data_IF_232130746969
#
_entry.id   IF_232130746969
#
_cell.length_a   1.000
_cell.length_b   1.000
_cell.length_c   1.000
_cell.angle_alpha   90.00
_cell.angle_beta   90.00
_cell.angle_gamma   90.00
#
_symmetry.space_group_name_H-M   'P 1'
#
loop_
_entity.id
_entity.type
_entity.pdbx_description
1 polymer ?
#
# COMPACT_ATOMS: atom_id res chain seq x y z
N UNK A 1 -10.85 9.65 -8.62
CA UNK A 1 -9.60 9.48 -7.10
C UNK A 1 -8.51 9.17 -7.56
N UNK A 2 -8.56 7.84 -8.55
CA UNK A 2 -7.31 7.09 -9.45
C UNK A 2 -6.35 8.67 -9.67
N UNK A 3 -6.87 9.35 -10.63
CA UNK A 3 -5.91 10.44 -10.69
C UNK A 3 -5.16 11.25 -9.56
N UNK A 4 -6.06 11.63 -8.73
CA UNK A 4 -6.15 11.91 -7.43
C UNK A 4 -4.50 11.00 -6.52
N UNK A 5 -4.11 10.10 -6.87
CA UNK A 5 -3.26 8.75 -6.16
C UNK A 5 -1.90 8.89 -6.84
N UNK A 6 -2.20 9.12 -8.59
CA UNK A 6 -1.03 9.59 -8.91
C UNK A 6 -0.48 10.69 -9.05
N UNK A 7 -1.05 11.71 -8.77
CA UNK A 7 -1.02 12.85 -8.51
C UNK A 7 -0.34 13.67 -7.11
N UNK A 8 -0.95 13.05 -6.14
CA UNK A 8 -0.78 13.19 -4.77
C UNK A 8 1.09 13.40 -4.53
N UNK A 9 1.26 12.18 -4.85
CA UNK A 9 3.21 12.32 -4.30
C UNK A 9 3.91 13.13 -4.97
N UNK A 10 3.36 13.11 -6.51
CA UNK A 10 4.46 14.68 -7.03
C UNK A 10 4.37 15.88 -6.23
N UNK A 11 2.96 16.29 -5.69
CA UNK A 11 2.78 17.51 -4.94
C UNK A 11 2.88 17.38 -3.67
N UNK A 12 3.13 15.98 -2.67
CA UNK A 12 3.94 15.96 -1.47
C UNK A 12 5.34 16.20 -1.76
N UNK A 13 6.09 16.09 -2.87
CA UNK A 13 7.25 15.19 -3.14
C UNK A 13 7.65 14.16 -2.08
N UNK A 14 6.21 13.05 -1.63
CA UNK A 14 6.76 12.45 -0.67
C UNK A 14 7.50 12.77 0.88
N UNK A 15 7.39 14.18 1.10
CA UNK A 15 8.08 14.67 2.17
C UNK A 15 7.49 13.74 3.52
N UNK A 16 6.25 13.68 3.27
CA UNK A 16 5.56 12.60 4.83
C UNK A 16 6.67 11.65 5.26
N UNK A 17 7.07 11.06 4.46
CA UNK A 17 8.14 9.83 4.70
C UNK A 17 9.44 10.29 5.41
N UNK A 18 9.81 11.47 4.82
CA UNK A 18 10.82 12.17 5.46
C UNK A 18 10.53 12.26 6.69
N UNK A 19 9.40 12.66 7.17
CA UNK A 19 9.10 13.64 8.27
C UNK A 19 8.73 12.40 9.44
N UNK A 20 8.42 11.48 9.23
CA UNK A 20 8.48 10.13 10.02
C UNK A 20 9.65 9.77 10.08
N UNK A 21 10.86 9.67 9.41
CA UNK A 21 12.07 8.64 9.49
C UNK A 21 12.64 9.87 10.20
N UNK A 22 12.53 11.27 9.57
CA UNK A 22 13.76 12.14 10.22
C UNK A 22 13.62 12.48 12.04
N UNK A 23 12.16 12.77 12.33
CA UNK A 23 11.71 12.78 13.52
C UNK A 23 12.24 11.63 14.49
N UNK A 24 11.11 10.63 13.88
CA UNK A 24 11.28 9.34 15.22
C UNK A 24 13.07 9.21 15.03
N UNK A 25 13.68 9.25 14.67
CA UNK A 25 14.93 8.90 13.95
C UNK A 25 15.64 9.87 15.13
N UNK A 26 15.11 10.79 15.19
CA UNK A 26 15.67 12.05 16.36
C UNK A 26 17.13 12.82 15.20
N UNK A 27 17.21 12.93 14.03
CA UNK A 27 17.93 13.67 13.52
C UNK A 27 17.33 14.83 13.02
N UNK A 28 15.78 15.13 13.63
CA UNK A 28 15.86 16.71 13.34
C UNK A 28 14.84 16.66 14.69
N UNK A 29 14.15 17.54 14.99
CA UNK A 29 13.16 17.86 15.73
C UNK A 29 11.98 18.46 15.18
N UNK A 30 10.90 18.54 15.88
CA UNK A 30 9.36 18.16 15.28
C UNK A 30 9.03 19.56 14.43
N UNK A 31 9.76 20.34 15.40
CA UNK A 31 9.50 21.56 14.66
C UNK A 31 10.26 22.21 13.24
N UNK A 32 11.53 21.75 13.26
CA UNK A 32 11.91 21.39 11.99
C UNK A 32 11.64 20.94 10.85
N UNK A 33 11.71 19.45 11.65
CA UNK A 33 11.13 18.57 10.38
C UNK A 33 9.79 19.47 9.49
N UNK A 34 8.59 19.61 10.17
CA UNK A 34 7.54 20.33 10.16
C UNK A 34 7.54 21.64 9.30
N UNK A 35 8.48 22.93 9.95
CA UNK A 35 8.59 23.39 9.02
C UNK A 35 9.11 23.73 7.62
N UNK A 36 9.92 22.84 7.32
CA UNK A 36 10.25 22.48 6.36
C UNK A 36 9.85 21.81 5.39
N UNK A 37 8.97 20.48 5.46
CA UNK A 37 7.75 20.10 4.93
C UNK A 37 7.02 21.47 4.62
N UNK A 38 6.58 22.07 5.27
CA UNK A 38 5.22 22.91 4.99
C UNK A 38 6.12 24.15 3.81
N UNK A 39 7.07 24.25 3.86
CA UNK A 39 7.70 25.02 2.55
C UNK A 39 8.04 24.21 1.15
N UNK A 40 8.11 22.81 1.51
CA UNK A 40 7.81 21.84 0.32
C UNK A 40 6.35 22.23 0.20
N UNK A 41 5.52 21.76 0.64
CA UNK A 41 3.67 21.89 0.85
C UNK A 41 3.24 22.95 0.20
N UNK A 42 4.28 24.26 0.12
CA UNK A 42 3.78 25.20 0.11
C UNK A 42 3.99 25.58 -1.83
N UNK A 43 5.21 25.14 -1.95
CA UNK A 43 6.07 24.91 -3.47
C UNK A 43 5.09 23.36 -3.82
N UNK A 44 4.51 22.92 -3.79
CA UNK A 44 3.76 21.56 -3.97
C UNK A 44 2.73 22.07 -4.51
N UNK A 45 1.62 22.77 -3.63
CA UNK A 45 0.75 23.31 -4.01
C UNK A 45 0.55 24.87 -4.93
N UNK A 46 1.59 25.41 -4.84
CA UNK A 46 1.73 26.33 -5.83
C UNK A 46 1.92 25.69 -7.33
N UNK A 47 2.65 24.55 -7.96
CA UNK A 47 3.43 24.06 -8.68
C UNK A 47 1.40 22.98 -9.35
N UNK A 48 0.94 22.64 -8.07
CA UNK A 48 -0.56 21.63 -8.36
C UNK A 48 -1.50 22.81 -9.23
N UNK A 49 -1.49 24.08 -8.57
CA UNK A 49 -2.47 25.37 -9.20
C UNK A 49 -1.68 25.60 -10.48
N UNK A 50 -0.50 25.84 -10.92
CA UNK A 50 0.36 25.97 -11.61
C UNK A 50 0.21 25.14 -13.17
N UNK A 51 -0.10 23.93 -12.86
CA UNK A 51 -0.53 22.71 -13.92
C UNK A 51 -2.03 22.51 -13.90
N UNK A 52 -3.03 23.17 -13.66
CA UNK A 52 -4.30 23.19 -13.97
C UNK A 52 -4.53 22.55 -15.39
N UNK A 53 -3.84 24.04 -16.08
CA UNK A 53 -4.14 23.96 -17.81
C UNK A 53 -3.81 22.26 -18.05
N UNK A 54 -3.07 21.36 -17.28
CA UNK A 54 -2.37 20.15 -17.73
C UNK A 54 -3.04 19.43 -17.31
N UNK A 55 -3.78 19.49 -16.12
CA UNK A 55 -4.68 18.74 -15.53
C UNK A 55 -5.77 18.46 -16.31
N UNK A 56 -6.85 19.78 -17.02
CA UNK A 56 -7.29 20.06 -17.86
C UNK A 56 -7.53 18.93 -18.83
N UNK A 57 -6.11 19.13 -19.55
CA UNK A 57 -5.97 18.52 -21.26
C UNK A 57 -6.01 16.85 -20.76
N UNK A 58 -5.08 16.42 -19.41
CA UNK A 58 -5.07 15.41 -19.65
C UNK A 58 -6.40 14.75 -18.90
N UNK A 59 -6.96 15.00 -18.05
CA UNK A 59 -7.82 14.81 -17.22
C UNK A 59 -9.54 14.63 -17.76
N UNK A 60 -9.78 15.88 -19.11
CA UNK A 60 -10.88 16.25 -19.72
C UNK A 60 -12.06 16.37 -18.67
N UNK A 61 -11.63 16.95 -17.49
CA UNK A 61 -12.26 17.76 -15.87
C UNK A 61 -13.18 19.28 -16.41
N UNK A 62 -13.58 19.66 -17.31
CA UNK A 62 -13.44 21.21 -17.50
C UNK A 62 -14.16 21.84 -16.26
N UNK A 63 -15.25 21.27 -15.88
CA UNK A 63 -16.18 21.43 -15.20
C UNK A 63 -15.96 21.53 -13.12
N UNK A 64 -15.42 20.68 -13.49
CA UNK A 64 -14.65 19.98 -12.07
C UNK A 64 -13.38 20.42 -11.79
N UNK A 65 -12.41 21.45 -12.34
CA UNK A 65 -11.02 21.28 -12.29
C UNK A 65 -10.54 21.65 -11.24
N UNK A 66 -11.31 23.16 -10.69
CA UNK A 66 -10.51 23.84 -9.75
C UNK A 66 -11.31 22.70 -8.22
N UNK A 67 -12.43 22.19 -8.38
CA UNK A 67 -12.67 21.13 -6.80
C UNK A 67 -11.59 20.24 -7.02
N UNK A 68 -11.05 19.61 -8.04
CA UNK A 68 -10.36 18.80 -8.08
C UNK A 68 -9.00 18.82 -7.56
N UNK A 69 -8.16 20.75 -8.00
CA UNK A 69 -6.92 21.43 -7.88
C UNK A 69 -6.71 21.82 -6.23
N UNK A 70 -8.31 22.19 -5.75
CA UNK A 70 -8.40 22.20 -4.51
C UNK A 70 -8.57 21.25 -3.37
N UNK A 71 -9.28 20.30 -4.02
CA UNK A 71 -8.99 18.72 -3.25
C UNK A 71 -7.81 18.10 -3.07
N UNK A 72 -6.70 18.53 -4.48
CA UNK A 72 -5.59 17.98 -4.93
C UNK A 72 -4.92 18.65 -3.56
N UNK A 73 -4.83 19.89 -3.37
CA UNK A 73 -3.99 21.08 -2.45
C UNK A 73 -4.36 20.67 -0.63
N UNK A 74 -5.99 20.46 -0.64
CA UNK A 74 -5.73 19.94 0.87
C UNK A 74 -5.61 18.43 1.18
N UNK A 75 -5.68 17.85 0.23
CA UNK A 75 -5.12 16.28 0.71
C UNK A 75 -3.69 16.09 0.75
N UNK A 76 -3.10 16.94 -0.24
CA UNK A 76 -1.18 16.81 0.27
C UNK A 76 -1.48 17.59 1.26
N UNK A 77 -2.24 18.31 1.97
CA UNK A 77 -1.57 18.93 3.18
C UNK A 77 -2.18 17.97 4.36
N UNK A 78 -3.32 17.30 4.45
CA UNK A 78 -3.51 16.18 5.08
C UNK A 78 -2.72 15.08 5.41
N UNK A 79 -2.06 14.27 3.93
CA UNK A 79 -1.41 13.45 3.81
C UNK A 79 0.23 14.07 4.64
N UNK A 80 0.78 15.33 4.15
CA UNK A 80 1.83 15.10 5.21
C UNK A 80 1.59 15.75 6.40
N UNK A 81 0.61 16.20 7.13
CA UNK A 81 0.71 16.50 8.43
C UNK A 81 -0.19 15.28 9.41
N UNK A 82 -0.88 14.58 8.58
CA UNK A 82 -1.34 13.50 9.59
C UNK A 82 -0.36 12.55 9.72
N UNK A 83 1.11 12.40 8.97
CA UNK A 83 2.05 11.76 9.16
C UNK A 83 2.89 12.50 10.68
N UNK A 84 2.46 13.87 10.53
CA UNK A 84 3.49 14.46 11.90
C UNK A 84 2.78 13.85 13.25
N UNK A 85 1.40 13.70 13.67
CA UNK A 85 1.02 12.83 14.49
C UNK A 85 1.84 11.90 15.01
N UNK A 86 2.11 10.79 14.13
CA UNK A 86 2.95 9.20 13.77
C UNK A 86 4.19 10.22 14.05
N UNK A 87 4.58 10.92 13.58
CA UNK A 87 6.45 11.39 13.80
C UNK A 87 6.60 12.02 15.31
N UNK A 88 5.53 12.02 15.97
CA UNK A 88 5.95 12.81 17.24
C UNK A 88 5.47 11.42 18.54
N UNK A 89 4.78 10.46 17.42
CA UNK A 89 3.98 9.18 18.86
C UNK A 89 3.25 9.43 19.49
N UNK A 90 1.50 10.05 18.53
CA UNK A 90 0.79 10.58 18.95
C UNK A 90 -0.38 9.30 18.16
N UNK A 91 -0.46 8.39 17.99
CA UNK A 91 -0.79 7.55 17.51
C UNK A 91 -2.47 7.49 17.43
N UNK A 92 -2.92 7.96 18.42
CA UNK A 92 -4.46 7.90 18.86
C UNK A 92 -4.68 9.34 18.57
N UNK A 93 -4.04 10.38 17.65
CA UNK A 93 -5.15 11.55 17.06
C UNK A 93 -4.74 10.99 15.60
N UNK A 94 -3.77 10.80 15.02
CA UNK A 94 -3.53 9.64 13.67
C UNK A 94 -4.55 8.99 13.65
N UNK A 95 -4.92 7.98 14.21
CA UNK A 95 -6.37 6.99 14.27
C UNK A 95 -7.65 7.72 14.51
N UNK A 96 -8.19 8.87 14.79
CA UNK A 96 -9.26 9.89 15.47
C UNK A 96 -9.60 10.31 13.59
N UNK A 97 -8.16 11.08 13.48
CA UNK A 97 -8.34 11.83 11.95
C UNK A 97 -8.80 10.73 10.89
N UNK A 98 -7.87 9.69 10.82
CA UNK A 98 -8.36 8.65 10.02
C UNK A 98 -10.16 8.31 10.16
N UNK A 99 -10.59 8.12 11.36
CA UNK A 99 -12.11 8.04 11.86
C UNK A 99 -13.10 9.27 11.37
N UNK A 100 -12.65 10.60 11.68
CA UNK A 100 -13.31 11.49 11.46
C UNK A 100 -13.63 11.94 9.75
N UNK A 101 -12.10 11.64 8.65
CA UNK A 101 -12.35 11.60 7.74
C UNK A 101 -13.23 10.87 6.96
N UNK A 102 -13.07 9.06 7.34
CA UNK A 102 -13.37 8.37 6.77
C UNK A 102 -15.13 8.34 7.22
N UNK A 103 -15.68 8.79 8.33
CA UNK A 103 -17.30 9.09 8.81
C UNK A 103 -17.81 10.19 7.57
N UNK A 104 -17.07 10.72 7.93
CA UNK A 104 -17.84 12.41 7.10
C UNK A 104 -17.57 12.59 5.50
N UNK A 105 -16.66 11.47 5.19
CA UNK A 105 -16.24 10.85 3.61
C UNK A 105 -18.01 10.55 3.09
N UNK A 106 -18.28 9.37 4.60
CA UNK A 106 -19.42 8.57 4.40
C UNK A 106 -20.53 9.11 4.08
N UNK A 107 -20.63 9.90 5.26
CA UNK A 107 -22.01 10.93 5.53
C UNK A 107 -22.07 11.82 4.60
N UNK A 108 -21.37 12.54 3.59
CA UNK A 108 -21.73 13.46 2.67
C UNK A 108 -22.00 12.96 1.19
N UNK A 109 -21.20 11.30 1.37
CA UNK A 109 -21.71 10.70 0.34
C UNK A 109 -22.94 10.39 0.55
N UNK A 110 -23.63 9.83 1.85
CA UNK A 110 -24.92 9.65 1.84
C UNK A 110 -25.70 10.56 1.46
N UNK A 111 -25.65 12.28 1.85
CA UNK A 111 -26.13 13.08 2.05
C UNK A 111 -26.39 13.64 0.45
N UNK A 112 -25.19 13.77 0.15
CA UNK A 112 -25.08 14.08 -1.50
C UNK A 112 -25.55 13.04 -2.62
N UNK A 113 -25.14 12.03 -2.93
CA UNK A 113 -25.69 11.04 -3.79
C UNK A 113 -26.85 10.47 -3.23
N UNK A 114 -27.49 10.28 -2.35
CA UNK A 114 -28.55 9.21 -2.24
C UNK A 114 -29.67 10.62 -1.93
N UNK A 115 -29.30 11.29 -1.18
CA UNK A 115 -30.72 12.22 -0.73
C UNK A 115 -30.57 13.52 -1.75
N UNK A 116 -29.77 14.22 -1.75
CA UNK A 116 -29.65 15.23 -2.52
C UNK A 116 -29.54 14.86 -4.11
N UNK A 117 -28.67 13.83 -5.06
CA UNK A 117 -28.77 13.04 -5.92
C UNK A 117 -27.84 14.12 -6.65
N UNK A 118 -27.28 14.99 -6.45
CA UNK A 118 -25.82 15.77 -7.39
C UNK A 118 -25.07 14.99 -8.12
N UNK A 119 -25.03 13.43 -7.81
CA UNK A 119 -23.92 12.62 -9.05
C UNK A 119 -22.87 13.04 -8.70
N UNK A 120 -21.90 13.18 -10.00
CA UNK A 120 -20.56 13.44 -9.84
C UNK A 120 -19.64 14.64 -8.94
N UNK A 121 -20.81 15.65 -9.34
CA UNK A 121 -20.63 17.15 -8.48
C UNK A 121 -20.52 16.43 -6.63
N UNK A 122 -21.58 15.68 -6.32
CA UNK A 122 -21.91 15.89 -4.80
C UNK A 122 -20.95 14.77 -4.24
N UNK A 123 -20.31 13.90 -5.03
CA UNK A 123 -19.32 12.77 -4.67
C UNK A 123 -17.82 13.96 -4.33
N UNK A 124 -17.97 14.58 -5.32
CA UNK A 124 -16.11 15.54 -5.14
C UNK A 124 -16.08 16.20 -3.95
N UNK A 125 -17.44 17.38 -3.98
CA UNK A 125 -17.77 18.24 -2.78
C UNK A 125 -17.94 17.04 -1.47
N UNK A 126 -18.75 16.05 -1.46
CA UNK A 126 -18.36 15.09 -0.36
C UNK A 126 -16.84 14.71 0.29
N UNK A 127 -15.88 14.48 -1.31
CA UNK A 127 -14.70 14.24 -0.69
C UNK A 127 -13.92 15.33 -0.06
N UNK A 128 -14.21 16.86 -0.43
CA UNK A 128 -13.53 18.27 -0.41
C UNK A 128 -14.06 18.50 1.10
N UNK A 129 -15.32 18.38 1.18
CA UNK A 129 -15.45 18.79 2.73
C UNK A 129 -15.01 17.88 3.88
N UNK A 130 -14.85 17.26 3.54
CA UNK A 130 -14.08 15.78 4.09
C UNK A 130 -12.59 15.91 4.58
N UNK A 131 -12.14 16.41 3.33
CA UNK A 131 -10.39 16.75 3.83
C UNK A 131 -10.64 17.91 4.23
N UNK A 132 -11.14 19.08 4.22
CA UNK A 132 -11.00 20.15 4.79
C UNK A 132 -11.91 19.83 6.44
N UNK A 133 -13.02 18.89 6.94
CA UNK A 133 -12.90 18.68 7.76
C UNK A 133 -11.40 17.80 8.60
N UNK A 134 -10.86 17.41 8.12
CA UNK A 134 -9.63 16.46 8.06
C UNK A 134 -8.41 17.82 8.76
N UNK A 135 -8.06 18.80 7.57
CA UNK A 135 -7.55 19.62 7.79
C UNK A 135 -7.77 20.50 8.88
N UNK A 136 -8.97 20.88 9.32
CA UNK A 136 -9.61 21.52 10.85
C UNK A 136 -9.02 20.32 12.25
N UNK A 137 -9.28 19.29 11.77
CA UNK A 137 -8.67 18.39 12.78
C UNK A 137 -7.20 18.89 13.63
N UNK A 138 -6.47 18.22 12.04
CA UNK A 138 -4.83 18.66 12.23
C UNK A 138 -4.67 20.16 12.68
N UNK A 139 -5.37 21.41 12.18
CA UNK A 139 -4.36 22.89 12.63
C UNK A 139 -4.93 22.62 14.25
N UNK A 140 -6.27 22.09 14.50
CA UNK A 140 -6.21 22.49 15.91
C UNK A 140 -5.39 21.48 17.16
N UNK A 141 -5.46 20.24 16.47
CA UNK A 141 -5.03 18.83 17.14
C UNK A 141 -3.43 18.69 17.07
N UNK A 142 -2.84 19.35 16.24
CA UNK A 142 -1.26 19.74 16.38
C UNK A 142 -0.44 20.71 16.60
N UNK A 143 -0.92 21.53 17.45
CA UNK A 143 -0.34 22.60 17.22
C UNK A 143 0.03 23.23 16.56
N UNK A 144 -0.80 23.31 14.70
CA UNK A 144 0.36 23.39 13.86
C UNK A 144 1.03 25.01 13.73
N UNK A 145 0.09 25.93 14.60
CA UNK A 145 0.86 27.13 14.40
C UNK A 145 1.84 27.81 15.05
N UNK A 146 2.11 26.64 16.42
CA UNK A 146 3.21 26.83 17.09
C UNK A 146 4.67 25.53 16.66
N UNK A 147 4.22 24.94 15.91
CA UNK A 147 5.25 24.38 15.56
C UNK A 147 5.74 24.33 14.23
N UNK A 148 4.83 24.97 13.34
CA UNK A 148 5.40 25.45 12.06
C UNK A 148 6.07 26.88 12.12
N UNK A 149 7.37 27.27 11.75
CA UNK A 149 7.92 28.45 11.70
C UNK A 149 8.40 28.34 10.49
N UNK A 150 8.34 29.68 10.15
CA UNK A 150 9.39 30.30 8.85
C UNK A 150 10.41 30.30 9.05
N UNK A 151 11.07 30.82 10.30
CA UNK A 151 12.09 30.96 10.82
C UNK A 151 13.09 29.98 11.30
N UNK A 152 12.10 28.60 11.22
CA UNK A 152 13.03 27.59 11.36
C UNK A 152 13.17 26.27 9.56
N UNK A 153 13.19 27.26 8.99
CA UNK A 153 13.26 26.30 7.46
C UNK A 153 14.72 27.04 7.19
N UNK A 154 15.48 25.85 6.50
CA UNK A 154 16.72 25.56 6.50
C UNK A 154 16.65 25.01 5.12
N UNK A 155 17.84 25.91 4.43
CA UNK A 155 18.60 25.14 2.95
C UNK A 155 19.33 23.55 3.33
N UNK A 156 20.00 23.33 4.24
CA UNK A 156 20.64 22.00 4.17
C UNK A 156 19.76 21.22 4.80
N UNK A 157 18.83 21.34 5.81
CA UNK A 157 17.28 20.73 6.09
C UNK A 157 16.80 20.16 4.59
N UNK A 158 16.48 21.16 4.02
CA UNK A 158 15.38 21.21 2.36
C UNK A 158 16.29 20.03 1.69
N UNK A 159 17.23 20.21 2.01
CA UNK A 159 18.02 19.31 0.59
C UNK A 159 18.25 17.93 1.16
N UNK A 160 18.19 17.68 2.53
CA UNK A 160 18.13 16.47 3.29
C UNK A 160 16.98 15.49 2.80
N UNK A 161 16.15 16.33 3.17
CA UNK A 161 14.31 16.09 3.19
C UNK A 161 14.45 15.29 1.47
N UNK A 162 14.60 16.66 0.56
CA UNK A 162 14.56 16.22 -0.51
C UNK A 162 15.38 15.27 -1.21
N UNK A 163 16.52 15.16 -0.71
CA UNK A 163 17.33 13.72 -1.11
C UNK A 163 16.88 12.63 -0.68
N UNK A 164 15.94 12.18 0.18
CA UNK A 164 15.05 11.33 0.78
C UNK A 164 14.03 11.09 -0.03
N UNK A 165 13.60 11.79 -0.03
CA UNK A 165 12.00 11.79 -0.68
C UNK A 165 11.94 11.74 -2.19
N UNK A 166 12.71 12.47 -2.99
CA UNK A 166 12.36 12.67 -4.72
C UNK A 166 12.48 11.54 -5.32
N UNK A 167 13.39 10.37 -4.40
CA UNK A 167 13.40 8.99 -5.54
C UNK A 167 12.01 8.31 -4.78
N UNK A 168 11.26 8.67 -3.98
CA UNK A 168 10.01 7.91 -3.20
C UNK A 168 9.01 8.19 -4.24
N UNK A 169 9.02 9.60 -5.04
CA UNK A 169 8.11 10.09 -6.20
C UNK A 169 8.03 8.88 -7.25
N UNK A 170 8.31 8.98 -8.18
CA UNK A 170 8.72 7.85 -9.18
C UNK A 170 8.38 6.58 -9.03
N UNK A 171 9.26 6.29 -7.31
CA UNK A 171 9.14 4.54 -6.95
C UNK A 171 7.21 4.76 -6.36
N UNK A 172 6.78 6.01 -6.57
CA UNK A 172 4.75 5.41 -6.08
C UNK A 172 4.27 5.40 -7.30
N UNK A 173 5.21 6.17 -8.60
CA UNK A 173 4.64 6.05 -9.59
C UNK A 173 4.81 4.28 -10.19
N UNK A 174 5.70 3.57 -9.78
CA UNK A 174 5.81 2.52 -10.67
C UNK A 174 5.10 1.74 -9.95
N UNK A 175 4.43 1.34 -8.59
CA UNK A 175 3.98 0.77 -7.92
C UNK A 175 2.43 0.84 -8.68
N UNK A 176 1.72 2.46 -8.79
CA UNK A 176 0.38 2.70 -9.29
C UNK A 176 0.43 1.51 -10.69
N UNK A 177 1.41 1.45 -11.89
CA UNK A 177 1.88 1.53 -12.77
C UNK A 177 1.46 -0.37 -12.64
N UNK A 178 2.21 -0.67 -11.81
CA UNK A 178 2.08 -2.73 -11.20
C UNK A 178 0.59 -2.90 -11.05
N UNK A 179 0.40 -1.72 -10.34
CA UNK A 179 -1.34 -1.86 -9.82
C UNK A 179 -2.58 -1.56 -10.89
N UNK A 180 -2.60 -0.85 -11.68
CA UNK A 180 -3.11 0.16 -12.71
C UNK A 180 -3.11 -0.70 -14.33
N UNK A 181 -1.77 -1.07 -14.39
CA UNK A 181 -1.36 -0.87 -15.55
C UNK A 181 -2.27 -2.48 -16.27
N UNK A 182 -2.54 -3.61 -15.35
CA UNK A 182 -3.00 -4.70 -15.64
C UNK A 182 -4.38 -4.15 -16.37
N UNK A 183 -5.29 -3.14 -15.87
CA UNK A 183 -6.81 -3.25 -16.31
C UNK A 183 -6.41 -2.37 -17.72
N UNK A 184 -5.55 -1.62 -18.43
CA UNK A 184 -5.32 -0.86 -18.93
C UNK A 184 -5.08 -1.75 -20.07
N UNK A 185 -3.69 -2.92 -20.39
CA UNK A 185 -3.47 -4.31 -20.83
C UNK A 185 -4.53 -4.92 -21.05
N UNK A 186 -5.88 -5.20 -20.03
CA UNK A 186 -7.02 -6.78 -20.32
C UNK A 186 -7.44 -5.72 -21.07
N UNK A 187 -8.26 -4.36 -21.02
CA UNK A 187 -8.94 -3.89 -21.49
C UNK A 187 -9.05 -3.64 -22.88
N UNK A 188 -7.50 -3.21 -23.53
CA UNK A 188 -6.74 -3.05 -24.76
C UNK A 188 -6.82 -4.38 -25.49
N UNK A 189 -6.34 -5.61 -25.11
CA UNK A 189 -6.11 -6.71 -25.63
C UNK A 189 -7.79 -7.61 -25.50
N UNK A 190 -8.69 -7.88 -23.94
CA UNK A 190 -9.52 -8.48 -24.17
C UNK A 190 -10.74 -7.77 -23.74
N UNK A 191 -10.67 -6.27 -23.53
CA UNK A 191 -11.88 -5.44 -23.42
C UNK A 191 -12.55 -5.69 -22.30
N UNK A 192 -14.11 -4.48 -22.28
CA UNK A 192 -14.20 -4.36 -20.82
C UNK A 192 -14.75 -5.51 -19.93
N UNK A 193 -15.41 -6.39 -20.73
CA UNK A 193 -16.21 -7.31 -20.16
C UNK A 193 -14.98 -8.21 -19.42
N UNK A 194 -13.60 -8.63 -19.67
CA UNK A 194 -12.68 -9.07 -18.99
C UNK A 194 -12.52 -7.78 -18.09
N UNK A 195 -12.27 -7.06 -18.58
CA UNK A 195 -11.70 -6.20 -17.27
C UNK A 195 -12.74 -5.88 -15.82
N UNK A 196 -13.99 -6.50 -16.40
CA UNK A 196 -14.75 -6.37 -15.54
C UNK A 196 -14.75 -7.15 -14.65
N UNK A 197 -14.74 -8.30 -14.86
CA UNK A 197 -14.36 -10.13 -14.17
C UNK A 197 -12.59 -9.78 -13.52
N UNK A 198 -12.44 -9.41 -14.08
CA UNK A 198 -10.30 -9.20 -13.59
C UNK A 198 -10.60 -8.11 -12.24
N UNK A 199 -11.19 -7.21 -12.17
CA UNK A 199 -11.31 -6.46 -11.32
C UNK A 199 -12.42 -6.68 -10.12
N UNK A 200 -13.11 -7.39 -10.39
CA UNK A 200 -14.29 -8.11 -9.37
C UNK A 200 -12.99 -9.68 -8.33
N UNK A 201 -12.21 -9.88 -9.61
CA UNK A 201 -11.04 -10.79 -8.88
C UNK A 201 -9.99 -10.12 -7.56
N UNK A 202 -10.03 -8.66 -7.95
CA UNK A 202 -9.14 -8.17 -7.57
C UNK A 202 -9.67 -7.71 -6.13
N UNK A 203 -10.78 -7.85 -5.76
CA UNK A 203 -11.06 -7.48 -4.48
C UNK A 203 -10.92 -8.36 -3.25
N UNK A 204 -10.80 -9.38 -3.30
CA UNK A 204 -10.23 -10.27 -2.74
C UNK A 204 -8.82 -9.80 -2.05
N UNK A 205 -7.66 -9.79 -3.21
CA UNK A 205 -6.44 -9.34 -2.59
C UNK A 205 -6.38 -7.99 -2.36
N UNK A 206 -7.34 -7.15 -2.69
CA UNK A 206 -7.56 -5.65 -1.87
C UNK A 206 -7.61 -6.18 -0.63
N UNK A 207 -8.68 -7.09 0.13
CA UNK A 207 -8.27 -7.26 1.54
C UNK A 207 -7.09 -7.01 2.39
N UNK A 208 -6.28 -8.55 1.26
CA UNK A 208 -5.31 -8.62 2.06
C UNK A 208 -4.45 -7.56 2.12
N UNK A 209 -4.11 -6.66 2.01
CA UNK A 209 -3.23 -5.27 1.16
C UNK A 209 -3.89 -4.55 1.93
N UNK A 210 -5.37 -4.10 2.29
CA UNK A 210 -6.15 -3.75 3.65
C UNK A 210 -5.04 -4.08 4.49
N UNK A 211 -5.19 -5.47 5.57
CA UNK A 211 -5.38 -5.55 6.42
C UNK A 211 -3.45 -5.62 6.74
N UNK A 212 -2.72 -6.01 5.34
CA UNK A 212 -1.40 -5.44 5.68
C UNK A 212 -0.70 -4.10 5.92
N UNK A 213 -1.75 -3.13 5.22
CA UNK A 213 -1.28 -1.94 5.52
C UNK A 213 -1.42 -0.96 6.47
N UNK A 214 -1.78 -1.42 7.79
CA UNK A 214 -2.05 -1.14 8.64
C UNK A 214 -0.90 -1.80 9.77
N UNK A 215 -0.61 -3.19 9.47
CA UNK A 215 0.59 -3.91 9.92
C UNK A 215 1.57 -2.77 8.88
N UNK A 216 2.40 -2.66 8.04
CA UNK A 216 2.97 -1.60 7.59
C UNK A 216 3.68 -0.90 8.12
N UNK A 217 2.52 0.21 8.97
CA UNK A 217 2.56 1.38 9.04
C UNK A 217 2.63 1.63 10.86
N UNK A 218 2.49 0.35 11.44
CA UNK A 218 2.72 0.08 13.31
C UNK A 218 4.70 -0.36 12.79
N UNK A 219 5.26 -1.41 11.88
CA UNK A 219 6.00 -1.78 11.18
C UNK A 219 7.18 -0.76 10.71
N UNK A 220 6.71 0.25 10.28
CA UNK A 220 7.68 1.61 9.57
C UNK A 220 8.32 2.49 10.76
N UNK A 221 7.04 2.79 12.02
CA UNK A 221 7.86 3.15 13.16
C UNK A 221 8.51 2.40 14.05
N UNK A 222 8.55 0.94 14.14
CA UNK A 222 9.22 -0.03 15.18
C UNK A 222 10.56 -0.11 14.30
N UNK A 223 10.67 -0.15 13.09
CA UNK A 223 11.84 -0.30 12.47
C UNK A 223 12.77 0.41 12.46
N UNK A 224 12.02 2.41 12.50
CA UNK A 224 12.95 3.13 12.56
C UNK A 224 13.61 3.44 14.12
N UNK A 225 12.54 3.12 15.13
CA UNK A 225 13.09 3.15 16.53
C UNK A 225 14.24 2.23 17.23
N UNK A 226 14.12 0.95 16.29
CA UNK A 226 15.20 -0.05 16.25
C UNK A 226 16.29 -0.43 15.59
N UNK A 227 16.30 0.80 14.80
CA UNK A 227 17.56 0.30 13.93
C UNK A 227 18.74 1.11 14.78
N UNK A 228 19.14 2.07 15.91
CA UNK A 228 20.13 1.92 16.60
C UNK A 228 20.48 0.66 17.35
N UNK A 229 19.71 0.32 17.62
CA UNK A 229 19.74 -1.10 18.07
C UNK A 229 20.83 -2.21 18.10
N UNK A 230 21.46 -2.78 19.04
CA UNK A 230 22.32 -3.95 18.58
C UNK A 230 21.73 -5.09 18.04
N UNK A 231 20.82 -5.61 18.35
CA UNK A 231 19.69 -6.65 17.89
C UNK A 231 18.66 -6.61 16.59
N UNK A 232 18.71 -5.25 16.14
CA UNK A 232 17.59 -5.12 14.93
C UNK A 232 18.23 -5.76 14.28
N UNK A 233 18.37 -6.90 13.95
CA UNK A 233 18.59 -7.73 13.00
C UNK A 233 17.70 -9.31 13.34
N UNK A 234 17.68 -9.41 14.50
CA UNK A 234 16.84 -10.73 15.45
C UNK A 234 15.17 -10.02 15.47
N UNK A 235 14.96 -8.84 15.60
CA UNK A 235 13.78 -8.00 15.84
C UNK A 235 13.35 -8.20 14.51
N UNK A 236 14.41 -7.56 13.33
CA UNK A 236 13.51 -7.73 11.84
C UNK A 236 13.16 -9.08 11.21
N UNK A 237 14.14 -9.89 11.61
CA UNK A 237 13.89 -11.48 11.30
C UNK A 237 12.46 -12.08 12.06
N UNK A 238 12.70 -11.76 13.58
CA UNK A 238 11.24 -11.83 14.02
C UNK A 238 9.77 -11.55 13.59
N UNK A 239 10.15 -10.37 13.63
CA UNK A 239 8.64 -9.63 12.52
C UNK A 239 8.66 -9.96 10.91
N UNK A 240 9.15 -10.34 10.46
CA UNK A 240 9.11 -10.58 9.31
C UNK A 240 8.52 -12.28 9.29
N UNK A 241 9.28 -13.04 10.17
CA UNK A 241 8.04 -14.60 10.39
C UNK A 241 6.81 -14.31 10.68
N UNK A 242 6.92 -13.97 11.92
CA UNK A 242 5.65 -13.56 11.92
C UNK A 242 4.47 -12.99 11.49
N UNK A 243 4.60 -11.74 10.71
CA UNK A 243 4.35 -11.79 9.58
C UNK A 243 3.70 -12.56 8.08
N UNK A 244 4.88 -13.27 8.28
CA UNK A 244 4.90 -14.13 6.69
C UNK A 244 3.70 -15.39 7.32
N UNK A 245 3.84 -15.52 8.65
CA UNK A 245 3.16 -16.92 9.08
C UNK A 245 1.52 -16.54 9.04
N UNK A 246 1.00 -15.12 9.42
CA UNK A 246 -0.19 -14.37 9.30
C UNK A 246 -0.67 -14.71 7.97
N UNK A 247 0.26 -13.52 6.96
CA UNK A 247 -0.25 -13.58 5.38
C UNK A 247 -0.61 -14.63 4.68
N UNK A 248 0.58 -15.95 4.84
CA UNK A 248 -0.30 -17.58 4.25
C UNK A 248 -0.60 -17.98 4.95
N UNK A 249 -1.49 -17.82 6.33
CA UNK A 249 -2.38 -18.50 6.83
C UNK A 249 -3.76 -17.57 6.41
N UNK A 250 -3.76 -16.76 6.68
CA UNK A 250 -5.23 -15.98 5.92
C UNK A 250 -5.21 -16.36 4.52
N UNK A 251 -4.15 -16.19 3.86
CA UNK A 251 -4.77 -16.48 2.35
C UNK A 251 -5.32 -18.23 1.84
N UNK A 252 -4.32 -18.86 2.56
CA UNK A 252 -4.92 -20.19 2.66
C UNK A 252 -6.33 -20.32 2.65
N UNK A 253 -6.77 -19.69 4.11
CA UNK A 253 -8.26 -19.67 4.74
C UNK A 253 -9.05 -18.69 3.53
N UNK A 254 -8.79 -17.65 3.01
CA UNK A 254 -9.41 -17.03 1.43
C UNK A 254 -9.31 -17.99 0.92
N UNK A 255 -8.35 -19.12 -0.05
CA UNK A 255 -8.36 -20.17 -1.21
C UNK A 255 -9.25 -20.88 -0.87
N UNK A 256 -9.73 -21.07 0.41
CA UNK A 256 -10.62 -22.64 0.48
C UNK A 256 -11.81 -22.11 0.36
N UNK A 257 -12.39 -20.76 0.53
CA UNK A 257 -13.76 -20.28 0.89
C UNK A 257 -13.71 -19.32 -0.45
N UNK A 258 -13.25 -19.17 -1.62
CA UNK A 258 -13.15 -18.56 -2.83
C UNK A 258 -13.99 -18.40 -3.54
N UNK A 259 -14.15 -20.08 -3.98
CA UNK A 259 -15.29 -20.27 -5.22
C UNK A 259 -16.03 -20.35 -4.35
N UNK A 260 -17.00 -21.04 -3.15
CA UNK A 260 -18.27 -21.12 -3.11
C UNK A 260 -18.96 -19.40 -2.49
N UNK A 261 -17.86 -18.93 -2.11
CA UNK A 261 -18.46 -17.33 -1.70
C UNK A 261 -18.48 -16.52 -3.55
N UNK A 262 -17.57 -16.62 -4.73
CA UNK A 262 -18.07 -16.13 -5.81
C UNK A 262 -19.12 -17.06 -6.17
N UNK A 263 -19.56 -17.92 -6.49
CA UNK A 263 -20.58 -19.24 -6.67
C UNK A 263 -22.07 -18.49 -6.38
N UNK A 264 -21.58 -18.69 -4.96
CA UNK A 264 -23.25 -17.96 -3.78
C UNK A 264 -23.49 -16.78 -3.91
N UNK A 265 -22.50 -16.02 -4.08
CA UNK A 265 -23.00 -14.63 -4.22
C UNK A 265 -23.25 -13.84 -5.36
N UNK A 266 -22.15 -13.85 -6.37
CA UNK A 266 -22.09 -13.12 -7.67
C UNK A 266 -22.95 -14.04 -9.01
N UNK A 267 -23.78 -12.73 -9.96
CA UNK A 267 -24.27 -13.75 -10.89
C UNK A 267 -23.11 -14.55 -12.03
N UNK A 268 -23.87 -15.29 -12.82
CA UNK A 268 -23.35 -16.32 -13.34
C UNK A 268 -22.14 -16.02 -14.30
N UNK A 269 -22.22 -14.93 -14.83
CA UNK A 269 -21.09 -14.29 -15.74
C UNK A 269 -20.41 -13.96 -14.74
N UNK A 270 -20.12 -13.14 -13.93
CA UNK A 270 -18.68 -12.50 -12.73
C UNK A 270 -18.56 -13.79 -12.11
N UNK A 271 -19.62 -15.00 -11.91
CA UNK A 271 -18.74 -16.24 -10.74
C UNK A 271 -17.16 -16.34 -11.14
N UNK A 272 -17.00 -16.36 -12.59
CA UNK A 272 -15.66 -16.90 -13.26
C UNK A 272 -14.35 -16.50 -12.48
N UNK A 273 -14.77 -15.15 -11.76
CA UNK A 273 -13.77 -14.36 -11.21
C UNK A 273 -12.80 -15.10 -10.14
N UNK A 274 -13.11 -15.80 -9.29
CA UNK A 274 -12.71 -16.64 -8.37
C UNK A 274 -11.78 -17.73 -8.78
N UNK A 275 -11.71 -17.83 -10.28
CA UNK A 275 -10.61 -19.05 -10.79
C UNK A 275 -8.89 -18.28 -10.47
N UNK A 276 -8.87 -16.53 -10.91
CA UNK A 276 -7.53 -15.70 -11.02
C UNK A 276 -7.64 -15.53 -9.27
N UNK A 277 -8.44 -15.49 -8.51
CA UNK A 277 -8.25 -14.69 -7.01
C UNK A 277 -7.32 -15.62 -6.40
N UNK A 278 -6.98 -16.85 -6.66
CA UNK A 278 -5.76 -17.93 -6.10
C UNK A 278 -4.57 -17.07 -6.46
N UNK A 279 -4.14 -17.04 -7.55
CA UNK A 279 -2.76 -16.78 -8.24
C UNK A 279 -2.76 -14.74 -8.03
N UNK A 280 -3.85 -14.33 -8.29
CA UNK A 280 -3.69 -12.74 -7.17
C UNK A 280 -3.01 -12.58 -5.92
N UNK A 281 -3.79 -13.27 -4.80
CA UNK A 281 -3.79 -13.78 -3.37
C UNK A 281 -1.84 -13.96 -3.50
N UNK A 282 -1.44 -15.14 -4.07
CA UNK A 282 0.05 -15.10 -4.22
C UNK A 282 0.43 -14.06 -4.35
N UNK A 283 0.23 -12.94 -5.66
CA UNK A 283 0.90 -12.11 -6.07
C UNK A 283 1.35 -10.53 -4.88
N UNK A 284 -0.03 -11.06 -4.09
CA UNK A 284 -0.45 -10.18 -3.23
C UNK A 284 0.37 -10.63 -2.02
N UNK A 285 0.64 -11.50 -1.58
CA UNK A 285 2.05 -11.65 -0.76
C UNK A 285 3.09 -10.88 -0.64
N UNK A 286 3.57 -11.91 -1.73
CA UNK A 286 4.93 -11.49 -2.84
C UNK A 286 4.88 -10.04 -2.72
N UNK A 287 4.27 -9.19 -2.77
CA UNK A 287 4.36 -7.45 -3.13
C UNK A 287 4.15 -7.18 -1.38
N UNK A 288 3.54 -7.72 -0.24
CA UNK A 288 3.76 -7.18 1.01
C UNK A 288 5.57 -7.44 1.24
N UNK A 289 5.47 -8.80 1.44
CA UNK A 289 7.01 -9.21 1.52
C UNK A 289 8.15 -8.09 0.71
N UNK A 290 7.90 -7.43 -0.56
CA UNK A 290 8.55 -6.64 -1.32
C UNK A 290 8.73 -5.26 -0.13
N UNK A 291 7.31 -5.01 0.15
CA UNK A 291 7.00 -3.96 1.00
C UNK A 291 7.47 -4.03 2.18
N UNK A 292 8.01 -5.03 2.65
CA UNK A 292 8.27 -5.29 3.80
C UNK A 292 9.90 -4.95 4.00
N UNK A 293 10.42 -4.88 2.89
CA UNK A 293 12.12 -5.30 3.00
C UNK A 293 12.25 -3.80 2.16
N UNK A 294 11.28 -3.25 2.01
CA UNK A 294 11.53 -1.56 1.36
C UNK A 294 11.58 -0.65 2.49
N UNK A 295 10.68 -0.92 3.68
CA UNK A 295 10.60 -0.37 4.97
C UNK A 295 12.18 -0.06 5.81
N UNK A 296 12.93 -1.60 5.17
CA UNK A 296 14.49 -1.48 5.68
C UNK A 296 14.86 -0.09 4.85
N UNK A 297 14.93 -0.47 3.84
CA UNK A 297 15.47 0.45 3.28
C UNK A 297 15.53 2.22 3.39
N UNK A 298 14.16 2.39 3.38
CA UNK A 298 13.53 3.69 3.88
C UNK A 298 14.35 4.03 5.39
N UNK A 299 13.94 3.07 6.32
CA UNK A 299 15.07 3.70 7.56
C UNK A 299 16.82 3.43 7.49
N UNK A 300 17.25 3.15 6.90
CA UNK A 300 18.42 3.07 6.30
C UNK A 300 18.91 4.57 5.38
N UNK A 301 17.90 5.04 5.16
CA UNK A 301 17.71 6.24 4.11
C UNK A 301 18.00 6.04 2.31
N UNK A 302 18.18 4.90 2.34
CA UNK A 302 18.88 3.98 0.78
C UNK A 302 17.43 4.27 -0.28
N UNK A 303 17.13 5.23 -0.08
CA UNK A 303 15.62 5.48 -0.95
C UNK A 303 15.49 5.24 -2.70
N UNK A 304 17.21 5.52 -3.16
CA UNK A 304 16.74 5.53 -4.74
C UNK A 304 17.20 3.77 -4.46
N UNK A 305 17.75 2.99 -3.76
CA UNK A 305 17.35 1.48 -4.00
C UNK A 305 16.05 0.90 -4.06
N UNK A 306 14.90 1.67 -3.63
CA UNK A 306 13.71 1.22 -3.13
C UNK A 306 12.88 1.71 -4.64
N UNK A 307 13.62 2.86 -5.18
CA UNK A 307 12.87 3.77 -6.71
C UNK A 307 12.94 2.72 -7.70
N UNK A 308 14.89 1.87 -7.60
CA UNK A 308 15.52 1.06 -8.86
C UNK A 308 14.72 -0.36 -8.53
N UNK A 309 14.48 -0.70 -7.04
CA UNK A 309 14.13 -2.02 -7.30
C UNK A 309 13.03 -2.20 -7.55
N UNK A 310 11.94 -1.32 -7.60
CA UNK A 310 10.63 -1.44 -7.96
C UNK A 310 10.23 -1.06 -9.25
N UNK A 311 11.13 -0.20 -10.01
CA UNK A 311 11.43 0.16 -11.39
C UNK A 311 11.78 -1.32 -11.92
N UNK A 312 12.93 -2.37 -11.63
CA UNK A 312 12.74 -2.99 -12.36
C UNK A 312 11.99 -4.11 -12.28
N UNK A 313 11.09 -4.45 -10.87
CA UNK A 313 10.11 -5.46 -11.09
C UNK A 313 8.71 -4.46 -11.77
N UNK A 314 8.36 -3.04 -11.98
CA UNK A 314 7.48 -2.66 -13.05
C UNK A 314 7.89 -3.18 -13.92
N UNK A 315 8.72 -2.69 -14.42
CA UNK A 315 9.45 -3.47 -15.88
C UNK A 315 9.19 -4.54 -16.40
N UNK A 316 9.65 -5.59 -15.40
CA UNK A 316 9.23 -7.08 -15.57
C UNK A 316 7.90 -7.42 -15.78
N UNK A 317 7.32 -7.22 -14.85
CA UNK A 317 5.71 -6.81 -14.80
C UNK A 317 4.53 -6.06 -16.23
N UNK A 318 5.43 -5.31 -16.97
CA UNK A 318 4.77 -4.86 -18.04
C UNK A 318 5.09 -5.74 -18.82
N UNK A 319 6.66 -6.38 -19.33
CA UNK A 319 6.96 -7.18 -20.24
C UNK A 319 6.26 -8.33 -20.05
N UNK A 320 6.20 -9.07 -19.15
CA UNK A 320 5.25 -10.70 -18.84
C UNK A 320 3.92 -10.24 -19.08
N UNK A 321 3.53 -9.12 -19.05
CA UNK A 321 2.04 -8.95 -19.00
C UNK A 321 1.25 -8.62 -20.60
N UNK A 322 2.27 -8.19 -21.37
CA UNK A 322 2.27 -7.64 -23.11
C UNK A 322 2.99 -9.43 -23.63
N UNK A 323 3.77 -10.20 -23.11
CA UNK A 323 3.58 -11.69 -23.26
C UNK A 323 2.96 -12.36 -23.34
N UNK A 324 2.23 -11.94 -21.91
CA UNK A 324 1.57 -13.52 -21.58
C UNK A 324 0.32 -13.28 -21.88
N UNK A 325 -0.24 -12.05 -22.54
CA UNK A 325 -1.67 -11.59 -22.92
C UNK A 325 -2.47 -12.48 -23.35
N UNK A 326 -1.55 -12.39 -24.58
CA UNK A 326 -2.01 -12.89 -26.20
C UNK A 326 -2.37 -14.52 -25.48
N UNK A 327 -1.56 -15.43 -25.10
CA UNK A 327 -1.50 -17.31 -25.52
C UNK A 327 -2.24 -17.68 -23.91
N UNK A 328 -2.40 -16.31 -22.42
CA UNK A 328 -3.22 -16.86 -21.62
C UNK A 328 -4.12 -16.31 -20.89
N UNK A 329 -4.43 -15.07 -21.75
CA UNK A 329 -5.57 -14.30 -21.61
C UNK A 329 -5.18 -13.62 -19.77
N UNK A 330 -6.25 -13.30 -19.33
CA UNK A 330 -6.31 -12.84 -18.01
C UNK A 330 -5.39 -13.31 -16.60
N UNK A 331 -5.22 -14.94 -16.99
CA UNK A 331 -3.99 -15.66 -16.07
C UNK A 331 -2.64 -15.07 -16.76
N UNK A 332 -2.72 -14.68 -18.05
CA UNK A 332 -1.12 -14.45 -18.25
C UNK A 332 -0.76 -13.16 -17.65
N UNK A 333 -1.69 -12.42 -17.53
CA UNK A 333 -1.90 -11.10 -16.54
C UNK A 333 -1.58 -11.18 -14.81
N UNK A 334 -1.99 -12.20 -14.27
CA UNK A 334 -1.84 -12.43 -13.14
C UNK A 334 -0.75 -12.90 -12.71
N UNK A 335 -0.17 -14.10 -14.17
CA UNK A 335 1.36 -14.27 -13.84
C UNK A 335 2.41 -13.74 -13.94
N UNK A 336 2.15 -12.09 -14.94
CA UNK A 336 3.07 -11.42 -15.26
C UNK A 336 2.90 -10.35 -13.85
N UNK A 337 2.06 -10.15 -13.23
CA UNK A 337 1.81 -9.45 -11.73
C UNK A 337 2.86 -10.32 -11.00
N UNK A 338 2.50 -11.64 -10.59
CA UNK A 338 3.11 -12.57 -9.90
C UNK A 338 4.69 -12.02 -9.96
N UNK A 339 5.24 -12.07 -11.00
CA UNK A 339 6.69 -12.35 -11.62
C UNK A 339 7.03 -11.30 -11.44
N UNK A 340 6.35 -9.63 -11.55
CA UNK A 340 7.12 -8.70 -11.49
C UNK A 340 7.39 -7.99 -10.28
N UNK A 341 6.16 -8.42 -8.73
CA UNK A 341 6.53 -8.56 -7.74
C UNK A 341 7.69 -9.81 -7.40
N UNK A 342 7.56 -11.05 -7.77
CA UNK A 342 8.72 -11.98 -7.37
C UNK A 342 10.14 -10.82 -7.57
N UNK A 343 10.20 -10.39 -8.62
CA UNK A 343 11.59 -10.02 -9.11
C UNK A 343 11.99 -8.84 -8.16
N UNK A 344 11.41 -7.69 -7.73
CA UNK A 344 11.27 -6.29 -6.57
C UNK A 344 11.50 -7.76 -5.10
N UNK A 345 10.75 -8.52 -5.19
CA UNK A 345 11.29 -9.54 -3.87
C UNK A 345 12.70 -9.83 -4.08
N UNK A 346 12.96 -11.09 -4.74
CA UNK A 346 14.17 -11.36 -4.55
C UNK A 346 15.13 -10.78 -4.68
N UNK A 347 15.40 -9.12 -5.67
CA UNK A 347 16.12 -8.18 -5.69
C UNK A 347 16.64 -7.91 -4.14
N UNK A 348 15.29 -7.26 -3.25
CA UNK A 348 15.32 -7.07 -2.03
C UNK A 348 16.17 -8.20 -0.99
N UNK A 349 15.39 -9.17 -1.12
CA UNK A 349 15.97 -10.48 -0.21
C UNK A 349 17.04 -10.75 -0.19
N UNK A 350 17.70 -10.58 -1.55
CA UNK A 350 19.29 -10.52 -1.44
C UNK A 350 20.27 -9.75 -1.05
N UNK A 351 19.37 -8.29 -0.73
CA UNK A 351 20.57 -7.18 -0.61
C UNK A 351 20.33 -7.47 0.94
N UNK A 352 19.27 -7.50 1.13
CA UNK A 352 18.79 -7.72 2.93
C UNK A 352 20.29 -8.86 3.37
N UNK A 353 20.30 -10.08 3.00
CA UNK A 353 21.30 -11.22 3.26
C UNK A 353 22.61 -10.44 3.16
N UNK A 354 22.91 -9.84 1.58
CA UNK A 354 24.25 -9.16 1.71
C UNK A 354 24.63 -8.06 2.85
N UNK A 355 23.87 -6.97 2.98
CA UNK A 355 24.31 -6.36 3.32
C UNK A 355 24.08 -6.18 5.15
N UNK A 356 23.19 -6.69 5.44
CA UNK A 356 22.31 -6.41 6.92
C UNK A 356 22.21 -7.99 7.31
N UNK A 357 22.63 -9.02 7.12
CA UNK A 357 23.01 -10.42 6.59
C UNK A 357 21.49 -11.03 7.73
N UNK A 358 20.64 -10.51 7.64
CA UNK A 358 19.36 -10.74 7.72
C UNK A 358 19.24 -12.49 6.70
N UNK A 359 19.22 -13.22 8.03
CA UNK A 359 18.80 -14.52 7.32
C UNK A 359 17.33 -14.54 6.90
N UNK A 360 16.42 -14.39 6.20
CA UNK A 360 15.29 -14.67 5.73
C UNK A 360 15.19 -16.06 5.90
N UNK A 361 14.31 -17.20 6.24
CA UNK A 361 14.28 -18.42 6.28
C UNK A 361 13.78 -19.14 4.89
N UNK A 362 14.61 -18.54 3.93
CA UNK A 362 13.58 -18.40 2.44
C UNK A 362 13.36 -20.37 2.26
N UNK A 363 13.61 -21.29 2.94
CA UNK A 363 13.14 -22.08 2.34
C UNK A 363 11.92 -22.65 2.99
N UNK A 364 11.49 -21.59 4.05
CA UNK A 364 10.16 -22.02 4.71
C UNK A 364 9.49 -21.23 3.64
N UNK A 365 8.97 -20.09 3.82
CA UNK A 365 8.56 -19.10 2.56
C UNK A 365 8.34 -19.74 1.36
N UNK A 366 9.42 -20.31 0.57
CA UNK A 366 9.16 -20.86 -0.35
C UNK A 366 8.31 -22.51 -0.08
N UNK A 367 8.49 -22.95 0.70
CA UNK A 367 7.97 -24.33 0.80
C UNK A 367 6.05 -23.93 1.25
N UNK A 368 6.08 -22.56 1.90
CA UNK A 368 4.45 -21.87 1.85
C UNK A 368 4.31 -21.47 0.59
N UNK A 369 5.02 -20.90 -0.14
CA UNK A 369 4.47 -20.79 -1.76
C UNK A 369 4.26 -21.96 -2.23
N UNK A 370 5.04 -22.74 -2.09
CA UNK A 370 4.58 -24.06 -3.30
C UNK A 370 3.41 -24.87 -2.65
N UNK A 371 2.68 -24.77 -1.38
CA UNK A 371 2.18 -25.10 -0.41
C UNK A 371 0.47 -24.27 -1.13
N UNK A 372 0.77 -23.09 -1.44
CA UNK A 372 -0.15 -21.81 -1.90
C UNK A 372 -0.60 -22.70 -3.35
N UNK A 373 0.36 -22.46 -3.71
CA UNK A 373 0.75 -22.91 -5.81
C UNK A 373 -0.52 -24.15 -5.67
N UNK A 374 -0.04 -25.16 -5.13
CA UNK A 374 -0.34 -26.11 -5.05
C UNK A 374 -2.38 -26.44 -4.62
N UNK A 375 -2.28 -25.75 -3.52
CA UNK A 375 -3.74 -25.48 -3.19
C UNK A 375 -3.72 -24.77 -4.08
N UNK A 376 -3.86 -23.79 -4.77
CA UNK A 376 -4.46 -22.97 -5.99
C UNK A 376 -4.67 -24.20 -7.12
N UNK A 377 -4.18 -25.08 -7.33
CA UNK A 377 -4.29 -25.84 -8.68
C UNK A 377 -4.91 -26.86 -8.25
N UNK A 378 -5.06 -27.34 -6.70
CA UNK A 378 -5.91 -28.38 -6.61
C UNK A 378 -7.38 -27.75 -6.84
N UNK A 379 -7.73 -26.31 -6.66
CA UNK A 379 -8.94 -25.75 -6.85
C UNK A 379 -9.57 -25.74 -8.13
N UNK A 380 -8.76 -25.50 -8.82
CA UNK A 380 -9.39 -25.19 -10.13
C UNK A 380 -9.12 -26.47 -11.00
N UNK A 381 -8.38 -27.73 -10.41
CA UNK A 381 -8.16 -29.09 -11.62
C UNK A 381 -9.11 -30.00 -10.78
N UNK A 382 -9.58 -30.12 -9.07
CA UNK A 382 -10.16 -30.62 -8.41
C UNK A 382 -11.70 -30.58 -8.14
N UNK A 383 -11.55 -29.24 -7.86
CA UNK A 383 -12.94 -28.99 -6.99
C UNK A 383 -12.87 -27.94 -5.32
N UNK A 384 -14.02 -27.78 -4.99
CA UNK A 384 -13.79 -27.36 -3.87
C UNK A 384 -13.48 -28.03 -2.78
N UNK A 385 -14.22 -29.37 -2.87
CA UNK A 385 -14.16 -30.35 -1.74
C UNK A 385 -12.75 -31.20 -1.56
N UNK A 386 -11.98 -31.06 -2.45
CA UNK A 386 -10.67 -31.58 -2.30
C UNK A 386 -9.59 -30.47 -1.73
N UNK A 387 -10.27 -29.04 -2.79
CA UNK A 387 -9.43 -27.73 -2.08
C UNK A 387 -9.59 -27.64 -0.60
N UNK A 388 -10.72 -27.75 -0.45
CA UNK A 388 -11.09 -27.21 1.35
C UNK A 388 -10.48 -28.22 1.76
N UNK A 389 -10.03 -30.17 2.19
CA UNK A 389 -9.34 -30.73 2.48
C UNK A 389 -7.98 -29.99 2.55
N UNK A 390 -7.32 -29.99 1.15
CA UNK A 390 -6.06 -30.00 1.16
C UNK A 390 -5.72 -27.96 2.03
N UNK A 391 -6.60 -27.59 1.88
CA UNK A 391 -6.39 -26.42 2.67
C UNK A 391 -5.99 -26.40 4.51
N UNK A 392 -7.41 -27.25 5.03
CA UNK A 392 -7.35 -27.91 6.21
C UNK A 392 -5.55 -28.48 6.43
N UNK A 393 -5.09 -29.75 5.84
CA UNK A 393 -4.07 -30.20 5.65
C UNK A 393 -2.84 -28.39 5.61
N UNK A 394 -3.11 -27.88 4.81
CA UNK A 394 -2.01 -26.98 4.72
C UNK A 394 -2.02 -25.88 5.46
N UNK A 395 -2.94 -25.55 6.09
CA UNK A 395 -3.13 -25.02 7.75
C UNK A 395 -2.51 -25.49 8.39
N UNK A 396 -2.69 -27.24 8.88
CA UNK A 396 -1.95 -27.95 10.20
C UNK A 396 -0.43 -27.49 9.18
N UNK A 397 0.18 -27.85 8.74
CA UNK A 397 1.58 -27.88 8.20
C UNK A 397 2.05 -26.68 8.48
N UNK A 398 1.29 -25.15 7.87
CA UNK A 398 1.69 -23.98 7.97
C UNK A 398 1.90 -23.53 9.45
N UNK A 399 0.57 -24.25 10.36
CA UNK A 399 0.59 -24.19 11.81
C UNK A 399 2.25 -24.80 12.47
N UNK A 400 2.11 -25.87 12.39
CA UNK A 400 3.75 -26.79 12.74
C UNK A 400 4.61 -25.89 12.29
N UNK A 401 4.71 -25.88 11.04
CA UNK A 401 5.81 -24.67 10.62
C UNK A 401 6.57 -23.29 11.35
N UNK A 402 5.54 -22.79 11.93
CA UNK A 402 5.65 -21.07 12.19
C UNK A 402 5.09 -21.63 14.00
N UNK A 403 5.19 -22.64 14.35
CA UNK A 403 4.66 -23.22 15.66
C UNK A 403 5.70 -22.16 16.68
N UNK A 404 6.13 -21.90 16.84
CA UNK A 404 7.69 -20.99 17.76
C UNK A 404 6.94 -19.40 17.51
N UNK A 405 6.31 -19.05 16.42
CA UNK A 405 5.87 -17.89 16.10
C UNK A 405 4.43 -17.63 16.24
N UNK A 406 3.57 -19.01 16.48
CA UNK A 406 2.60 -18.81 16.65
C UNK A 406 2.48 -18.99 18.26
N UNK A 407 3.16 -19.83 19.22
CA UNK A 407 3.36 -19.51 20.29
C UNK A 407 3.65 -18.31 21.36
N UNK A 408 4.46 -17.39 20.47
CA UNK A 408 5.13 -16.24 20.58
C UNK A 408 3.71 -15.48 21.17
N UNK A 409 2.66 -15.19 19.95
CA UNK A 409 1.89 -14.45 19.63
C UNK A 409 0.36 -15.16 20.66
N UNK A 410 -0.09 -15.85 20.92
CA UNK A 410 -0.57 -16.70 21.65
C UNK A 410 -0.11 -16.13 23.28
N UNK A 411 1.26 -16.48 23.44
CA UNK A 411 1.87 -15.88 24.53
C UNK A 411 1.70 -14.61 25.42
N UNK A 412 1.36 -13.72 24.31
CA UNK A 412 1.75 -12.28 24.10
C UNK A 412 -0.03 -11.67 24.60
N UNK A 413 -0.92 -12.38 23.64
CA UNK A 413 -2.32 -12.26 24.25
C UNK A 413 -2.39 -12.44 25.24
N UNK A 414 -2.27 -13.85 26.07
CA UNK A 414 -2.13 -14.59 27.13
C UNK A 414 -1.89 -13.45 28.27
N UNK A 415 -0.99 -12.98 28.42
CA UNK A 415 -0.14 -11.70 29.49
C UNK A 415 -1.02 -10.27 29.34
N UNK A 416 -1.91 -10.27 28.43
CA UNK A 416 -2.59 -8.95 27.97
C UNK A 416 -4.10 -8.96 28.83
N UNK A 417 -4.58 -10.36 29.33
CA UNK A 417 -5.52 -10.34 30.39
C UNK A 417 -4.91 -10.10 32.08
#
# INVERSE_FOLDING_TARGET
ITSLGMVIPFSTMMVNEALIRFVLGKDLTPKEAASNCFAVFLFGAAISIAFTPVYKMIFKFDEYIWIFVTLLVVRTFNQIYSEYFRAINQNVKFTIFGLITTATTLGFNVLFLLVFKWGMAGYLYATLLAAVIGTIYILVFSDFFKVVSFKCIDKKILKMILKYSIPLVPNSLMWWIMAAGDKYIINYFLGDSANGIYSLALKIPQIINMVYSLFIQAWQMSAIEVESSEDKKGFYQNVFNVTSFGMVFITIGIVMLIKPVYVGVMSKEFAIAWEYVPLLSVSTIISCYASFFSVVYTVGAKTNKVFITTALGAATNLLFNFILVRPLGMQGIAIGTCLGYFAVLLIRARDMKIEMNIGVSFKRNIFSFVLLIIHSLILISFGEIQAFLFGIVSLIITSFMYREEMKAIIHKFAKRK
#
